data_IF_559939081870
#
_entry.id   IF_559939081870
#
_cell.length_a   1.000
_cell.length_b   1.000
_cell.length_c   1.000
_cell.angle_alpha   90.00
_cell.angle_beta   90.00
_cell.angle_gamma   90.00
#
_symmetry.space_group_name_H-M   'P 1'
#
loop_
_entity.id
_entity.type
_entity.pdbx_description
1 polymer ?
#
# COMPACT_ATOMS: atom_id res chain seq x y z
N UNK A 1 -17.46 0.71 19.51
CA UNK A 1 -16.85 -0.22 21.03
C UNK A 1 -16.00 -1.34 20.85
N UNK A 2 -16.61 -2.15 19.89
CA UNK A 2 -16.05 -3.54 19.68
C UNK A 2 -15.11 -3.88 18.49
N UNK A 3 -15.11 -2.59 17.65
CA UNK A 3 -13.60 -1.91 16.72
C UNK A 3 -12.70 -2.13 17.20
N UNK A 4 -12.58 -1.40 18.27
CA UNK A 4 -11.25 -0.40 18.98
C UNK A 4 -10.63 -1.23 19.95
N UNK A 5 -11.58 -2.56 20.61
CA UNK A 5 -11.12 -3.74 21.11
C UNK A 5 -10.79 -4.68 20.44
N UNK A 6 -11.40 -4.78 19.28
CA UNK A 6 -10.38 -5.96 17.82
C UNK A 6 -8.76 -5.00 17.36
N UNK A 7 -8.62 -3.64 17.51
CA UNK A 7 -7.68 -3.37 17.20
C UNK A 7 -6.44 -3.45 18.04
N UNK A 8 -7.33 -3.67 19.75
CA UNK A 8 -6.33 -3.49 20.68
C UNK A 8 -5.61 -4.83 21.07
N UNK A 9 -6.52 -5.90 20.57
CA UNK A 9 -6.41 -7.36 20.73
C UNK A 9 -5.43 -7.63 19.68
N UNK A 10 -5.44 -7.66 18.83
CA UNK A 10 -4.94 -8.05 17.26
C UNK A 10 -3.35 -6.66 17.72
N UNK A 11 -2.86 -5.64 18.25
CA UNK A 11 -1.83 -5.20 18.52
C UNK A 11 -1.41 -6.06 19.70
N UNK A 12 -1.75 -5.92 20.81
CA UNK A 12 -1.29 -6.91 21.69
C UNK A 12 -0.88 -8.07 21.23
N UNK A 13 -1.32 -9.05 20.75
CA UNK A 13 -1.41 -10.33 19.79
C UNK A 13 -0.15 -10.14 19.08
N UNK A 14 0.05 -9.16 18.30
CA UNK A 14 1.25 -8.92 17.29
C UNK A 14 2.12 -8.41 17.90
N UNK A 15 2.25 -7.72 19.40
CA UNK A 15 3.04 -7.38 20.25
C UNK A 15 4.05 -8.67 20.85
N UNK A 16 3.03 -9.37 20.67
CA UNK A 16 3.50 -11.23 21.63
C UNK A 16 3.87 -11.60 20.99
N UNK A 17 3.29 -11.94 19.92
CA UNK A 17 3.89 -12.95 18.79
C UNK A 17 5.27 -12.87 18.25
N UNK A 18 5.83 -11.41 18.01
CA UNK A 18 6.85 -11.15 17.26
C UNK A 18 8.12 -11.36 17.94
N UNK A 19 8.03 -11.32 19.33
CA UNK A 19 9.57 -11.76 19.51
C UNK A 19 9.56 -13.36 19.45
N UNK A 20 8.94 -13.85 19.62
CA UNK A 20 8.69 -15.63 18.88
C UNK A 20 9.10 -15.98 17.60
N UNK A 21 8.47 -15.08 16.82
CA UNK A 21 8.42 -15.18 15.38
C UNK A 21 10.10 -14.77 15.21
N UNK A 22 10.23 -13.75 15.54
CA UNK A 22 12.35 -13.56 15.24
C UNK A 22 13.43 -14.35 15.72
N UNK A 23 12.59 -15.26 17.07
CA UNK A 23 13.35 -16.09 17.55
C UNK A 23 13.25 -17.46 16.81
N UNK A 24 12.33 -18.15 16.23
CA UNK A 24 11.82 -18.95 15.57
C UNK A 24 12.56 -18.55 13.97
N UNK A 25 12.40 -17.20 13.76
CA UNK A 25 13.41 -16.80 12.27
C UNK A 25 14.60 -17.10 12.29
N UNK A 26 15.57 -16.57 13.01
CA UNK A 26 16.75 -17.03 13.85
C UNK A 26 17.02 -18.31 13.79
N UNK A 27 16.72 -19.02 14.16
CA UNK A 27 16.33 -20.96 14.46
C UNK A 27 16.62 -21.40 13.21
N UNK A 28 15.28 -20.60 12.25
CA UNK A 28 15.36 -21.78 10.89
C UNK A 28 16.31 -20.99 9.98
N UNK A 29 17.22 -20.15 10.39
CA UNK A 29 18.08 -19.33 9.68
C UNK A 29 17.31 -18.49 8.60
N UNK A 30 15.74 -17.96 8.40
CA UNK A 30 15.11 -17.28 8.09
C UNK A 30 15.61 -15.98 7.95
N UNK A 31 16.89 -15.15 7.96
CA UNK A 31 17.38 -14.04 8.19
C UNK A 31 17.54 -13.34 6.85
N UNK A 32 17.69 -11.98 6.72
CA UNK A 32 18.96 -11.39 5.69
C UNK A 32 20.10 -11.25 6.64
N UNK A 33 20.57 -11.81 5.55
CA UNK A 33 22.48 -11.24 6.27
C UNK A 33 22.51 -9.85 5.48
N UNK A 34 23.53 -9.55 6.40
CA UNK A 34 24.23 -8.33 5.90
C UNK A 34 25.23 -8.64 4.95
N UNK A 35 24.98 -7.23 3.78
CA UNK A 35 25.88 -7.20 2.46
C UNK A 35 26.63 -5.61 2.10
N UNK A 36 27.64 -5.90 1.51
CA UNK A 36 27.84 -4.58 0.79
C UNK A 36 27.14 -3.57 0.61
N UNK A 37 25.62 -4.12 0.31
CA UNK A 37 24.76 -3.02 -0.28
C UNK A 37 24.04 -3.15 0.61
N UNK A 38 23.42 -3.40 2.23
CA UNK A 38 22.46 -3.41 2.83
C UNK A 38 23.06 -2.25 4.27
N UNK A 39 22.01 -1.66 4.20
CA UNK A 39 22.47 -0.56 5.57
C UNK A 39 22.75 -1.50 7.08
N UNK A 40 22.30 -3.08 7.19
CA UNK A 40 21.86 -3.16 8.38
C UNK A 40 23.35 -3.98 8.99
N UNK A 41 23.61 -4.16 10.05
CA UNK A 41 25.59 -5.18 10.55
C UNK A 41 24.90 -6.46 10.81
N UNK A 42 23.56 -6.44 11.36
CA UNK A 42 23.26 -7.60 11.89
C UNK A 42 22.05 -8.79 11.29
N UNK A 43 21.95 -10.11 11.18
CA UNK A 43 20.85 -10.63 10.59
C UNK A 43 19.90 -9.97 11.34
N UNK A 44 18.61 -10.07 10.06
CA UNK A 44 17.42 -9.45 10.76
C UNK A 44 16.24 -11.00 10.13
N UNK A 45 15.28 -11.18 10.79
CA UNK A 45 14.70 -11.59 10.64
C UNK A 45 13.53 -11.01 9.59
N UNK A 46 13.35 -12.04 8.39
CA UNK A 46 12.40 -11.30 7.28
C UNK A 46 10.96 -12.03 7.12
N UNK A 47 10.47 -12.35 8.39
CA UNK A 47 9.14 -13.27 8.65
C UNK A 47 8.20 -12.12 9.43
N UNK A 48 8.08 -10.83 9.28
CA UNK A 48 7.08 -10.15 9.24
C UNK A 48 5.61 -9.98 9.03
N UNK A 49 5.54 -10.92 7.87
CA UNK A 49 4.24 -11.17 7.17
C UNK A 49 3.32 -12.70 7.93
N UNK A 50 4.28 -13.39 8.64
CA UNK A 50 3.82 -14.21 9.77
C UNK A 50 3.35 -14.08 11.24
N UNK A 51 3.97 -12.46 11.91
CA UNK A 51 3.49 -12.03 12.59
C UNK A 51 2.04 -11.64 12.22
N UNK A 52 2.16 -10.40 11.07
CA UNK A 52 0.63 -9.94 10.90
C UNK A 52 -0.37 -11.06 10.35
N UNK A 53 -0.11 -11.75 9.39
CA UNK A 53 -1.10 -13.14 9.28
C UNK A 53 -1.57 -13.69 10.23
N UNK A 54 -1.03 -13.80 11.40
CA UNK A 54 -1.73 -14.77 12.59
C UNK A 54 -2.35 -13.95 13.76
N UNK A 55 -1.94 -12.88 13.85
CA UNK A 55 -3.06 -11.08 14.45
C UNK A 55 -4.32 -11.32 13.65
N UNK A 56 -4.04 -10.79 12.48
CA UNK A 56 -5.56 -10.55 11.77
C UNK A 56 -6.11 -11.93 11.72
N UNK A 57 -5.56 -13.28 11.48
CA UNK A 57 -6.83 -14.39 11.56
C UNK A 57 -7.10 -14.59 12.89
N UNK A 58 -6.84 -14.62 14.40
CA UNK A 58 -6.81 -14.17 15.61
C UNK A 58 -7.89 -13.16 15.76
N UNK A 59 -7.83 -11.50 15.26
CA UNK A 59 -8.86 -10.77 14.92
C UNK A 59 -9.98 -11.14 14.53
N UNK A 60 -9.83 -11.76 12.98
CA UNK A 60 -11.07 -12.34 12.41
C UNK A 60 -11.67 -13.11 13.13
N UNK A 61 -10.96 -14.34 13.94
CA UNK A 61 -11.54 -15.18 14.57
C UNK A 61 -12.75 -14.76 15.96
N UNK A 62 -11.86 -13.69 16.48
CA UNK A 62 -12.90 -13.01 17.49
C UNK A 62 -14.09 -12.15 17.11
N UNK A 63 -13.96 -11.43 15.90
CA UNK A 63 -14.62 -10.23 15.77
C UNK A 63 -15.53 -11.15 14.98
N UNK A 64 -15.30 -12.51 14.17
CA UNK A 64 -16.88 -13.08 13.63
C UNK A 64 -17.69 -12.87 12.56
N UNK A 65 -16.74 -12.25 11.35
CA UNK A 65 -17.67 -11.72 10.24
C UNK A 65 -18.57 -12.72 9.83
N UNK A 66 -20.00 -12.93 9.02
CA UNK A 66 -20.65 -13.57 8.64
C UNK A 66 -21.00 -13.35 7.18
N UNK A 67 -20.32 -12.87 6.75
CA UNK A 67 -20.13 -11.92 5.42
C UNK A 67 -19.81 -13.13 4.65
N UNK A 68 -20.29 -13.57 3.59
CA UNK A 68 -19.80 -14.46 2.38
C UNK A 68 -18.45 -14.05 1.66
N UNK A 69 -17.54 -12.82 2.01
CA UNK A 69 -16.90 -12.21 1.04
C UNK A 69 -15.34 -12.40 2.42
N UNK A 70 -15.61 -13.11 3.29
CA UNK A 70 -14.79 -13.58 4.19
C UNK A 70 -13.96 -14.68 3.62
N UNK A 71 -14.45 -15.20 2.73
CA UNK A 71 -13.71 -16.70 2.16
C UNK A 71 -12.59 -16.48 1.46
N UNK A 72 -13.06 -15.16 0.11
CA UNK A 72 -11.48 -15.11 -1.05
C UNK A 72 -10.79 -14.18 -0.53
N UNK A 73 -11.27 -13.21 0.64
CA UNK A 73 -10.20 -12.59 1.75
C UNK A 73 -9.28 -13.00 2.14
N UNK A 74 -9.75 -14.13 3.16
CA UNK A 74 -8.64 -15.07 3.61
C UNK A 74 -7.91 -16.04 3.08
N UNK A 75 -8.50 -17.01 2.03
CA UNK A 75 -7.72 -17.70 0.98
C UNK A 75 -6.90 -17.01 0.13
N UNK A 76 -7.24 -15.65 -0.61
CA UNK A 76 -6.00 -14.56 -1.05
C UNK A 76 -5.30 -14.53 -0.29
N UNK A 77 -5.46 -13.78 1.00
CA UNK A 77 -4.39 -13.25 1.76
C UNK A 77 -3.29 -14.94 2.30
N UNK A 78 -4.21 -15.61 2.39
CA UNK A 78 -3.17 -16.85 2.62
C UNK A 78 -2.19 -17.45 1.47
N UNK A 79 -3.00 -17.05 0.32
CA UNK A 79 -1.83 -17.24 -1.00
C UNK A 79 -0.93 -16.40 -1.46
N UNK A 80 -1.00 -15.43 -1.10
CA UNK A 80 -0.20 -14.18 -1.32
C UNK A 80 1.06 -14.00 -0.04
N UNK A 81 0.20 -14.76 1.39
CA UNK A 81 1.64 -15.02 2.20
C UNK A 81 2.14 -15.89 1.64
N UNK A 82 1.83 -17.22 1.74
CA UNK A 82 2.62 -18.50 0.92
C UNK A 82 3.89 -18.19 -0.25
N UNK A 83 3.14 -17.17 -1.36
CA UNK A 83 3.40 -16.68 -2.23
C UNK A 83 5.22 -15.85 -1.82
N UNK A 84 4.89 -14.40 -1.12
CA UNK A 84 5.65 -14.29 -0.70
C UNK A 84 6.77 -14.60 0.32
N UNK A 85 6.42 -15.94 1.17
CA UNK A 85 8.04 -16.50 1.95
C UNK A 85 7.99 -16.79 1.68
N UNK A 86 8.02 -17.60 0.01
CA UNK A 86 8.70 -18.20 -1.01
C UNK A 86 9.49 -17.48 -1.51
N UNK A 87 9.18 -16.63 -1.72
CA UNK A 87 10.07 -15.53 -2.55
C UNK A 87 11.08 -14.69 -1.56
N UNK A 88 10.49 -14.81 -0.04
CA UNK A 88 11.69 -14.40 1.15
C UNK A 88 12.91 -15.44 1.02
N UNK A 89 12.26 -16.78 0.87
CA UNK A 89 13.19 -18.07 1.23
C UNK A 89 14.05 -18.17 -0.49
N UNK A 90 13.57 -18.22 -1.52
CA UNK A 90 14.18 -18.40 -2.75
C UNK A 90 14.22 -17.78 -3.44
N UNK A 91 14.23 -16.22 -3.27
CA UNK A 91 14.17 -14.97 -4.20
C UNK A 91 13.79 -15.39 -5.73
N UNK A 92 11.97 -15.28 -5.69
CA UNK A 92 11.60 -16.18 -6.80
C UNK A 92 11.75 -14.91 -8.28
N UNK A 93 11.55 -15.35 -9.53
CA UNK A 93 11.92 -14.80 -10.76
C UNK A 93 10.11 -14.04 -10.96
N UNK A 94 10.11 -12.50 -11.63
CA UNK A 94 9.03 -11.50 -10.84
C UNK A 94 7.70 -12.06 -12.00
N UNK A 95 7.83 -13.48 -12.73
CA UNK A 95 6.80 -13.90 -13.64
C UNK A 95 5.97 -14.65 -13.04
N UNK A 96 6.88 -15.73 -11.93
CA UNK A 96 6.69 -16.56 -10.59
C UNK A 96 5.56 -15.67 -10.26
N UNK A 97 6.16 -14.91 -9.53
CA UNK A 97 5.78 -13.97 -8.62
C UNK A 97 4.16 -13.05 -9.20
N UNK A 98 3.88 -12.83 -10.07
CA UNK A 98 3.19 -11.99 -11.01
C UNK A 98 2.17 -13.42 -10.90
N UNK A 99 2.52 -14.27 -11.47
CA UNK A 99 1.46 -15.26 -11.67
C UNK A 99 0.50 -15.76 -10.30
N UNK A 100 1.21 -15.75 -9.31
CA UNK A 100 0.84 -16.37 -7.48
C UNK A 100 -0.07 -15.27 -7.50
N UNK A 101 0.36 -13.96 -8.02
CA UNK A 101 -0.87 -12.52 -7.32
C UNK A 101 -1.68 -12.70 -8.69
N UNK A 102 -2.35 -13.18 -9.52
CA UNK A 102 -3.08 -12.90 -10.65
C UNK A 102 -3.96 -13.99 -10.11
N UNK A 103 -3.31 -15.42 -9.44
CA UNK A 103 -3.85 -16.59 -9.07
C UNK A 103 -4.96 -16.18 -8.02
N UNK A 104 -4.11 -15.42 -7.01
CA UNK A 104 -4.96 -15.24 -5.71
C UNK A 104 -5.90 -13.95 -6.47
N UNK A 105 -5.71 -13.17 -7.15
CA UNK A 105 -6.90 -12.55 -7.21
C UNK A 105 -8.31 -12.75 -8.11
N UNK A 106 -7.57 -13.75 -9.04
CA UNK A 106 -8.71 -14.52 -9.90
C UNK A 106 -9.52 -15.69 -8.45
N UNK A 107 -9.19 -16.07 -7.48
CA UNK A 107 -9.59 -16.31 -6.17
C UNK A 107 -10.73 -15.31 -6.02
N UNK A 108 -10.70 -14.26 -5.87
CA UNK A 108 -11.70 -12.90 -5.29
C UNK A 108 -12.63 -12.94 -6.54
N UNK A 109 -12.41 -13.07 -7.94
CA UNK A 109 -13.14 -12.88 -8.59
C UNK A 109 -14.04 -14.05 -9.06
N UNK A 110 -13.77 -15.31 -8.72
CA UNK A 110 -14.21 -16.68 -9.08
C UNK A 110 -15.66 -16.48 -7.91
N UNK A 111 -15.48 -16.42 -6.50
CA UNK A 111 -16.24 -15.93 -5.28
C UNK A 111 -17.03 -14.87 -5.55
N UNK A 112 -17.20 -13.88 -6.80
CA UNK A 112 -18.21 -12.80 -7.34
C UNK A 112 -17.53 -11.50 -6.93
N UNK A 113 -16.87 -11.25 -6.40
CA UNK A 113 -16.29 -9.84 -6.01
C UNK A 113 -15.54 -9.83 -7.40
N UNK A 114 -16.23 -8.62 -8.11
CA UNK A 114 -16.02 -8.01 -9.38
C UNK A 114 -16.12 -6.87 -9.37
N UNK A 115 -15.60 -5.79 -10.41
CA UNK A 115 -15.57 -4.12 -10.85
C UNK A 115 -16.84 -4.77 -11.89
N UNK A 116 -18.06 -4.76 -11.35
CA UNK A 116 -19.06 -5.19 -13.02
C UNK A 116 -19.43 -3.78 -13.59
N UNK A 117 -19.30 -2.57 -12.87
CA UNK A 117 -19.65 -1.48 -14.17
C UNK A 117 -19.19 -0.04 -13.17
N UNK A 118 -18.80 0.95 -14.01
CA UNK A 118 -18.78 2.68 -13.55
C UNK A 118 -19.77 3.40 -13.69
N UNK A 119 -20.32 3.97 -12.53
CA UNK A 119 -21.58 4.88 -12.95
C UNK A 119 -20.68 6.63 -13.05
N UNK A 120 -21.22 6.87 -14.52
CA UNK A 120 -20.74 8.11 -14.71
C UNK A 120 -21.66 9.91 -14.46
N UNK A 121 -20.82 10.98 -13.68
CA UNK A 121 -21.66 11.28 -13.40
C UNK A 121 -22.56 11.92 -13.49
N UNK A 122 -22.84 11.72 -14.96
CA UNK A 122 -24.37 12.74 -15.51
C UNK A 122 -25.64 11.28 -15.72
N UNK A 123 -24.84 10.59 -14.78
CA UNK A 123 -26.18 8.87 -14.31
C UNK A 123 -25.76 7.93 -15.63
N UNK A 124 -24.97 7.75 -16.51
CA UNK A 124 -25.05 6.91 -17.18
C UNK A 124 -23.91 5.69 -16.47
N UNK A 125 -24.39 4.81 -17.06
CA UNK A 125 -23.23 3.38 -16.43
C UNK A 125 -23.03 2.55 -17.32
N UNK A 126 -21.44 2.28 -17.34
CA UNK A 126 -20.53 1.52 -18.14
C UNK A 126 -20.33 -0.17 -17.69
N UNK A 127 -21.33 -0.77 -18.04
CA UNK A 127 -21.03 -2.13 -18.18
C UNK A 127 -19.77 -2.56 -18.81
N UNK A 128 -19.26 -3.58 -17.37
CA UNK A 128 -17.76 -4.12 -18.17
C UNK A 128 -18.17 -5.55 -18.74
N UNK A 129 -18.61 -6.04 -18.15
CA UNK A 129 -19.59 -8.03 -18.75
C UNK A 129 -18.16 -8.53 -18.29
N UNK A 130 -17.82 -9.14 -19.63
CA UNK A 130 -16.67 -10.40 -19.48
C UNK A 130 -15.06 -9.37 -18.84
N UNK A 131 -15.41 -8.49 -19.07
CA UNK A 131 -13.90 -7.85 -18.76
C UNK A 131 -13.45 -7.10 -17.24
N UNK A 132 -14.84 -7.33 -16.29
CA UNK A 132 -15.00 -7.32 -14.86
C UNK A 132 -13.70 -8.05 -14.54
N UNK A 133 -13.79 -9.43 -14.63
CA UNK A 133 -12.55 -10.48 -14.11
C UNK A 133 -10.92 -9.68 -14.59
N UNK A 134 -10.94 -9.31 -15.90
CA UNK A 134 -9.20 -8.63 -15.52
C UNK A 134 -9.40 -7.70 -14.97
N UNK A 135 -9.98 -6.67 -14.86
CA UNK A 135 -10.06 -5.46 -14.46
C UNK A 135 -10.11 -5.36 -12.97
N UNK A 136 -10.71 -6.39 -12.60
CA UNK A 136 -10.74 -6.74 -11.11
C UNK A 136 -9.16 -7.25 -10.46
N UNK A 137 -8.83 -8.00 -11.56
CA UNK A 137 -7.35 -8.86 -11.42
C UNK A 137 -6.17 -8.00 -11.19
N UNK A 138 -6.56 -7.05 -12.57
CA UNK A 138 -5.71 -5.56 -13.02
C UNK A 138 -5.18 -5.24 -11.37
N UNK A 139 -6.85 -4.61 -10.76
CA UNK A 139 -6.72 -3.71 -9.80
C UNK A 139 -6.37 -4.43 -8.44
N UNK A 140 -6.37 -5.40 -7.97
CA UNK A 140 -5.83 -6.26 -7.04
C UNK A 140 -3.87 -6.58 -7.38
N UNK A 141 -3.65 -6.64 -8.49
CA UNK A 141 -2.24 -7.00 -8.59
C UNK A 141 -1.40 -5.54 -8.77
N UNK A 142 -2.12 -4.45 -8.93
CA UNK A 142 -1.39 -3.37 -9.22
C UNK A 142 -1.55 -2.50 -7.44
N UNK A 143 -2.74 -2.69 -6.69
CA UNK A 143 -2.33 -2.55 -5.67
C UNK A 143 -1.23 -3.29 -4.51
N UNK A 144 -1.07 -4.51 -4.66
CA UNK A 144 -0.49 -5.47 -4.34
C UNK A 144 1.37 -5.33 -4.63
N UNK A 145 1.62 -5.25 -5.78
CA UNK A 145 2.90 -4.68 -6.37
C UNK A 145 3.33 -2.86 -6.09
N UNK A 146 1.99 -1.97 -5.66
CA UNK A 146 2.69 -0.47 -5.23
C UNK A 146 2.76 -1.05 -3.53
N UNK A 147 2.43 -1.78 -2.92
CA UNK A 147 2.45 -2.33 -1.60
C UNK A 147 3.70 -2.79 -1.29
N UNK A 148 4.08 -3.77 -2.27
CA UNK A 148 5.40 -4.75 -2.15
C UNK A 148 6.66 -3.61 -2.67
N UNK A 149 6.50 -2.84 -3.25
CA UNK A 149 7.44 -1.66 -4.02
C UNK A 149 7.67 -0.55 -3.21
N UNK A 150 7.30 -0.06 -2.18
CA UNK A 150 6.84 0.42 -1.08
C UNK A 150 7.66 0.07 -0.18
N UNK A 151 8.27 -0.94 0.16
CA UNK A 151 8.97 -1.98 0.94
C UNK A 151 10.37 -1.84 1.09
N UNK A 152 10.90 -0.58 1.26
CA UNK A 152 12.64 -0.04 1.39
C UNK A 152 12.99 0.12 2.04
N UNK A 153 12.31 0.67 3.09
CA UNK A 153 12.97 0.87 4.18
C UNK A 153 12.20 1.00 5.59
N UNK A 154 12.88 0.17 6.84
CA UNK A 154 12.25 0.05 8.08
C UNK A 154 11.00 0.80 8.28
N UNK A 155 9.88 0.10 8.82
CA UNK A 155 8.30 0.66 8.81
C UNK A 155 7.86 1.47 7.75
N UNK A 156 8.60 1.34 6.42
CA UNK A 156 7.61 2.17 5.71
C UNK A 156 6.64 1.86 5.17
N UNK A 157 6.58 0.67 4.25
CA UNK A 157 5.42 -0.12 4.05
C UNK A 157 4.07 -0.40 4.86
N UNK A 158 4.57 -0.60 5.65
CA UNK A 158 3.52 -1.26 7.42
C UNK A 158 3.30 0.11 7.52
N UNK A 159 3.80 1.57 7.74
CA UNK A 159 3.17 2.56 8.34
C UNK A 159 2.40 3.22 7.41
N UNK A 160 2.61 3.14 5.91
CA UNK A 160 1.80 3.95 4.50
C UNK A 160 0.68 3.04 4.79
N UNK A 161 0.72 1.69 4.65
CA UNK A 161 -0.40 0.83 4.94
C UNK A 161 -1.13 0.95 6.39
N UNK A 162 -0.60 0.83 7.21
CA UNK A 162 -1.59 2.28 8.32
C UNK A 162 -2.29 2.85 8.16
N UNK A 163 -1.87 4.14 7.88
CA UNK A 163 -2.45 5.43 7.43
C UNK A 163 -3.43 5.18 6.38
N UNK A 164 -3.33 4.32 5.03
CA UNK A 164 -4.08 3.93 4.08
C UNK A 164 -5.42 2.93 4.69
N UNK A 165 -5.40 2.37 6.06
CA UNK A 165 -6.32 1.48 6.70
C UNK A 165 -7.49 1.81 7.60
N UNK A 166 -6.73 3.33 8.32
CA UNK A 166 -7.41 4.29 8.56
C UNK A 166 -8.26 4.46 8.37
N UNK A 167 -8.08 5.30 6.97
CA UNK A 167 -8.34 6.20 5.76
C UNK A 167 -9.94 5.15 5.36
N UNK A 168 -9.20 4.05 5.14
CA UNK A 168 -10.73 3.14 4.19
C UNK A 168 -11.57 3.13 5.23
N UNK A 169 -10.65 2.48 6.44
CA UNK A 169 -11.78 2.44 7.71
C UNK A 169 -12.87 3.53 7.84
N UNK A 170 -11.80 4.51 8.20
CA UNK A 170 -12.90 6.14 8.30
C UNK A 170 -13.89 6.07 7.29
N UNK A 171 -14.00 6.09 5.84
CA UNK A 171 -14.81 5.62 5.06
C UNK A 171 -15.50 5.29 4.98
N UNK A 172 -15.30 3.78 5.28
CA UNK A 172 -16.19 2.33 5.60
C UNK A 172 -17.30 3.35 7.03
N UNK A 173 -16.71 3.67 7.88
CA UNK A 173 -17.51 4.13 9.01
C UNK A 173 -18.84 4.67 8.38
N UNK A 174 -18.58 6.10 7.71
CA UNK A 174 -19.28 7.21 6.89
C UNK A 174 -20.23 6.20 6.55
N UNK A 175 -20.09 5.19 5.39
CA UNK A 175 -20.76 4.39 4.32
C UNK A 175 -21.43 3.23 5.57
N UNK A 176 -21.33 3.02 6.80
CA UNK A 176 -21.89 2.24 7.67
C UNK A 176 -21.66 0.50 6.76
N UNK A 177 -20.33 0.73 6.57
CA UNK A 177 -20.06 -0.55 6.05
C UNK A 177 -19.16 -1.13 7.07
N UNK A 178 -19.57 -2.24 7.99
CA UNK A 178 -19.37 -2.49 9.35
C UNK A 178 -18.34 -3.62 9.29
N UNK A 179 -18.51 -4.44 7.65
CA UNK A 179 -17.19 -5.61 7.46
C UNK A 179 -16.17 -4.71 6.78
N UNK A 180 -16.23 -4.14 6.06
CA UNK A 180 -14.74 -3.92 6.02
C UNK A 180 -14.48 -2.74 6.80
N UNK A 181 -15.33 -2.00 7.55
CA UNK A 181 -14.54 -1.22 9.14
C UNK A 181 -13.77 -1.87 9.97
N UNK A 182 -14.52 -3.36 10.23
CA UNK A 182 -13.84 -4.20 11.22
C UNK A 182 -12.15 -4.68 10.65
N UNK A 183 -12.26 -5.12 9.17
CA UNK A 183 -11.44 -6.01 8.66
C UNK A 183 -10.09 -4.59 8.77
N UNK A 184 -10.69 -3.57 8.22
CA UNK A 184 -9.49 -2.03 8.40
C UNK A 184 -8.69 -2.13 9.82
N UNK A 185 -9.94 -2.60 10.76
CA UNK A 185 -8.84 -2.28 11.72
C UNK A 185 -8.61 -3.43 12.73
N UNK A 186 -8.95 -4.17 12.51
CA UNK A 186 -8.14 -5.79 12.88
C UNK A 186 -6.41 -5.81 12.36
N UNK A 187 -6.67 -5.77 10.79
CA UNK A 187 -5.24 -5.44 10.17
C UNK A 187 -4.53 -4.29 10.77
N UNK A 188 -5.28 -3.11 11.19
CA UNK A 188 -4.65 -2.19 11.91
C UNK A 188 -3.99 -1.92 12.81
N UNK A 189 -4.35 -3.05 13.70
CA UNK A 189 -4.32 -3.29 15.24
C UNK A 189 -2.51 -4.27 15.26
N UNK A 190 -2.82 -5.47 14.01
CA UNK A 190 -1.82 -5.74 13.39
C UNK A 190 -0.60 -5.30 13.54
N UNK A 191 -0.78 -4.32 12.23
CA UNK A 191 0.14 -3.25 11.63
C UNK A 191 0.80 -2.27 13.00
N UNK A 192 0.11 -2.16 13.85
CA UNK A 192 0.51 -0.96 15.11
C UNK A 192 1.30 -1.76 15.75
N UNK A 193 0.90 -3.18 16.32
CA UNK A 193 1.81 -3.99 17.21
C UNK A 193 3.39 -4.82 16.39
N UNK A 194 3.04 -4.79 15.12
CA UNK A 194 4.34 -4.71 14.48
C UNK A 194 5.38 -3.90 13.76
N UNK A 195 4.82 -2.37 13.51
CA UNK A 195 5.74 -1.48 13.64
C UNK A 195 6.24 -1.17 14.55
N UNK A 196 6.08 -1.29 16.12
CA UNK A 196 7.12 -1.26 17.46
C UNK A 196 8.49 -1.94 16.91
N UNK A 197 8.15 -2.83 16.25
CA UNK A 197 9.46 -3.72 16.00
C UNK A 197 10.08 -3.68 14.82
N UNK A 198 9.04 -3.00 13.55
CA UNK A 198 9.89 -2.62 12.37
C UNK A 198 9.79 -1.61 11.95
N UNK A 199 10.35 -0.33 12.72
CA UNK A 199 10.44 0.52 12.77
C UNK A 199 11.76 0.91 13.24
N UNK A 200 12.33 1.84 12.33
CA UNK A 200 13.81 2.18 12.75
C UNK A 200 14.45 2.17 13.93
N UNK A 201 15.59 1.27 14.29
CA UNK A 201 15.98 0.39 13.57
C UNK A 201 14.85 -0.87 14.06
N UNK A 202 15.22 -1.30 12.79
CA UNK A 202 14.18 -2.47 12.77
C UNK A 202 14.60 -3.94 13.26
N UNK A 203 14.25 -4.63 14.29
CA UNK A 203 14.51 -6.02 14.77
C UNK A 203 13.94 -7.24 13.97
N UNK A 204 12.98 -6.67 13.06
CA UNK A 204 12.28 -7.45 12.02
C UNK A 204 11.74 -6.92 10.75
N UNK A 205 12.14 -7.73 9.68
CA UNK A 205 11.40 -6.85 8.32
C UNK A 205 10.48 -7.72 8.36
N UNK A 206 9.37 -6.78 7.41
CA UNK A 206 8.07 -7.16 7.07
C UNK A 206 8.09 -8.58 5.84
N UNK A 207 9.01 -8.05 4.99
CA UNK A 207 9.34 -9.27 4.05
C UNK A 207 8.55 -9.23 2.94
N UNK A 208 8.48 -10.20 1.57
CA UNK A 208 7.48 -9.83 0.93
C UNK A 208 6.41 -10.91 1.24
N UNK A 209 6.56 -11.86 1.98
CA UNK A 209 5.26 -12.23 2.60
C UNK A 209 4.57 -11.34 3.54
N UNK A 210 4.43 -10.03 3.94
CA UNK A 210 3.91 -9.58 4.40
C UNK A 210 3.71 -8.64 3.41
N UNK A 211 4.33 -7.84 2.69
CA UNK A 211 3.80 -6.48 1.59
C UNK A 211 3.23 -7.29 0.71
N UNK A 212 3.51 -8.62 0.34
CA UNK A 212 2.12 -8.78 -0.76
C UNK A 212 1.02 -9.14 -0.43
N UNK A 213 0.50 -9.61 1.30
CA UNK A 213 -0.62 -9.79 1.97
C UNK A 213 -1.41 -8.57 1.90
N UNK A 214 -0.51 -7.72 2.87
CA UNK A 214 -1.09 -6.28 3.21
C UNK A 214 -1.83 -6.12 1.71
N UNK A 215 -0.81 -5.27 0.76
CA UNK A 215 -0.88 -5.36 -0.64
C UNK A 215 -2.42 -5.68 -0.95
N UNK A 216 -2.59 -7.27 -0.76
CA UNK A 216 -3.49 -7.77 -1.48
C UNK A 216 -5.06 -7.57 -0.61
N UNK A 217 -4.82 -7.77 0.68
CA UNK A 217 -5.96 -7.30 1.22
C UNK A 217 -6.36 -5.79 1.13
N UNK A 218 -5.78 -4.50 1.36
CA UNK A 218 -5.92 -3.74 0.82
C UNK A 218 -6.52 -3.17 -0.40
N UNK A 219 -6.01 -3.80 -1.69
CA UNK A 219 -6.48 -3.92 -2.86
C UNK A 219 -7.98 -4.53 -2.73
N UNK A 220 -8.45 -5.75 -2.19
CA UNK A 220 -9.59 -6.57 -1.67
C UNK A 220 -10.69 -5.48 -1.02
N UNK A 221 -9.96 -4.67 0.15
CA UNK A 221 -11.30 -3.89 0.95
C UNK A 221 -11.55 -2.48 0.11
N UNK A 222 -10.66 -1.81 -1.11
CA UNK A 222 -10.75 -0.68 -1.58
C UNK A 222 -11.96 -1.09 -2.67
N UNK A 223 -11.58 -2.75 -3.30
CA UNK A 223 -12.69 -3.22 -4.29
C UNK A 223 -13.89 -3.17 -3.56
N UNK A 224 -13.72 -3.84 -2.22
CA UNK A 224 -15.39 -3.83 -1.60
C UNK A 224 -16.05 -2.01 -1.73
N UNK A 225 -15.04 -1.52 -0.69
CA UNK A 225 -15.87 -0.15 -0.48
C UNK A 225 -16.06 0.49 -1.51
N UNK A 226 -15.48 0.48 -2.82
CA UNK A 226 -15.66 1.53 -3.78
C UNK A 226 -16.26 1.19 -5.04
N UNK A 227 -16.38 -0.25 -5.47
CA UNK A 227 -17.03 -1.07 -6.26
C UNK A 227 -18.27 -0.56 -6.88
N UNK A 228 -18.76 -0.53 -7.64
CA UNK A 228 -20.07 0.05 -8.46
C UNK A 228 -20.66 0.93 -8.13
N UNK A 229 -20.20 2.21 -7.36
CA UNK A 229 -20.14 3.35 -7.45
C UNK A 229 -19.77 4.41 -8.49
N UNK A 230 -19.55 5.92 -8.30
CA UNK A 230 -18.93 7.19 -9.46
C UNK A 230 -17.76 6.08 -10.04
N UNK A 231 -17.21 6.95 -11.23
CA UNK A 231 -15.99 6.66 -11.47
C UNK A 231 -14.82 7.97 -10.49
N UNK A 232 -15.73 8.55 -9.84
CA UNK A 232 -14.64 9.62 -8.50
C UNK A 232 -14.27 8.22 -7.50
N UNK A 233 -15.12 7.52 -7.14
CA UNK A 233 -14.93 6.57 -6.26
C UNK A 233 -13.79 5.46 -6.40
N UNK A 234 -13.66 5.25 -7.76
CA UNK A 234 -12.27 4.43 -7.80
C UNK A 234 -11.00 5.40 -7.81
N UNK A 235 -10.93 6.32 -7.88
CA UNK A 235 -9.89 7.11 -7.30
C UNK A 235 -9.27 7.42 -5.78
N UNK A 236 -10.80 7.08 -5.04
CA UNK A 236 -10.15 7.22 -3.63
C UNK A 236 -9.42 6.01 -3.44
N UNK A 237 -9.13 4.53 -3.75
CA UNK A 237 -7.81 4.13 -3.28
C UNK A 237 -6.33 4.39 -4.06
N UNK A 238 -6.51 5.38 -5.22
CA UNK A 238 -5.35 5.84 -5.81
C UNK A 238 -4.93 6.89 -4.91
N UNK A 239 -6.33 7.86 -4.67
CA UNK A 239 -5.58 9.09 -3.54
C UNK A 239 -5.10 8.28 -2.04
N UNK A 240 -5.55 7.42 -1.17
CA UNK A 240 -5.15 7.06 -0.21
C UNK A 240 -4.13 6.66 -0.18
N UNK A 241 -3.80 5.98 -1.31
CA UNK A 241 -2.52 5.23 -1.83
C UNK A 241 -1.31 5.71 -2.79
N UNK A 242 -1.67 7.51 -2.64
CA UNK A 242 -0.74 7.96 -3.78
C UNK A 242 0.76 7.96 -3.77
N UNK A 243 1.35 7.83 -2.66
CA UNK A 243 2.61 7.76 -2.84
C UNK A 243 3.21 6.29 -2.82
N UNK A 244 2.77 5.34 -3.07
CA UNK A 244 2.88 3.81 -3.23
C UNK A 244 2.36 4.09 -5.18
N UNK A 245 1.28 4.52 -5.34
CA UNK A 245 0.72 4.63 -7.04
C UNK A 245 2.32 5.28 -7.82
N UNK A 246 2.20 6.80 -6.75
CA UNK A 246 2.92 7.58 -8.31
C UNK A 246 4.49 7.17 -8.23
N UNK A 247 5.09 6.10 -6.76
CA UNK A 247 6.23 5.58 -6.82
C UNK A 247 6.43 4.41 -7.98
N UNK A 248 5.46 3.43 -8.05
CA UNK A 248 5.31 2.68 -8.95
C UNK A 248 5.54 3.15 -10.45
N UNK A 249 4.11 4.50 -10.41
CA UNK A 249 3.74 4.68 -11.83
C UNK A 249 5.33 5.46 -12.53
N UNK A 250 5.76 5.96 -11.87
CA UNK A 250 7.25 6.99 -11.69
C UNK A 250 7.93 5.91 -12.28
N UNK A 251 8.20 4.81 -11.75
CA UNK A 251 9.34 3.88 -11.73
C UNK A 251 9.43 3.22 -13.42
N UNK A 252 7.86 2.99 -13.85
CA UNK A 252 7.24 2.50 -15.25
C UNK A 252 7.77 3.28 -16.17
N UNK A 253 7.92 4.42 -15.91
CA UNK A 253 8.24 5.49 -17.04
C UNK A 253 9.07 5.68 -17.55
N UNK A 254 10.19 5.40 -16.26
CA UNK A 254 11.96 6.19 -16.35
C UNK A 254 11.93 4.26 -16.77
N UNK A 255 11.75 3.33 -16.61
CA UNK A 255 12.36 2.51 -17.38
C UNK A 255 11.99 2.45 -18.87
N UNK A 256 10.63 2.64 -19.43
CA UNK A 256 9.98 2.86 -20.68
C UNK A 256 11.07 3.77 -21.48
N UNK A 257 11.22 5.22 -20.57
CA UNK A 257 12.20 6.06 -21.51
C UNK A 257 13.51 5.62 -21.49
N UNK A 258 14.19 5.40 -20.91
CA UNK A 258 15.72 4.55 -21.17
C UNK A 258 15.50 3.08 -21.33
N UNK A 259 14.62 2.64 -22.77
CA UNK A 259 14.63 1.47 -23.18
C UNK A 259 14.68 0.37 -22.14
N UNK A 260 14.60 0.08 -21.03
CA UNK A 260 14.38 -1.02 -20.25
C UNK A 260 12.95 -1.48 -20.04
N UNK A 261 13.25 -3.16 -19.90
CA UNK A 261 12.36 -3.91 -19.21
C UNK A 261 11.52 -3.20 -18.26
N UNK A 262 9.75 -3.28 -18.26
CA UNK A 262 9.19 -2.59 -16.92
C UNK A 262 9.67 -3.60 -16.21
N UNK A 263 9.85 -4.61 -15.66
CA UNK A 263 10.02 -5.81 -14.45
C UNK A 263 11.54 -5.57 -14.05
N UNK A 264 12.36 -4.75 -14.87
CA UNK A 264 14.12 -4.57 -14.52
C UNK A 264 13.98 -4.06 -12.64
N UNK A 265 14.71 -4.37 -11.73
CA UNK A 265 14.64 -3.57 -10.78
C UNK A 265 15.15 -2.46 -10.89
N UNK A 266 14.46 -1.51 -10.02
CA UNK A 266 15.09 0.44 -10.51
C UNK A 266 15.27 0.51 -8.66
N UNK A 267 16.65 1.34 -8.79
CA UNK A 267 17.29 2.02 -7.59
C UNK A 267 16.84 3.70 -7.72
N UNK A 268 15.38 4.19 -8.49
CA UNK A 268 15.16 5.43 -8.10
C UNK A 268 14.14 5.84 -7.56
N UNK A 269 13.48 5.17 -6.68
CA UNK A 269 11.69 5.09 -5.64
C UNK A 269 12.14 6.23 -5.16
N UNK A 270 11.03 7.09 -4.62
CA UNK A 270 10.96 7.63 -4.11
C UNK A 270 11.67 7.58 -2.44
N UNK A 271 11.93 6.58 -2.26
CA UNK A 271 12.93 6.82 -0.93
C UNK A 271 14.23 6.52 -0.85
N UNK A 272 14.56 6.39 -2.10
CA UNK A 272 15.68 6.83 -2.72
C UNK A 272 16.50 7.36 -3.17
N UNK A 273 15.45 8.33 -3.70
CA UNK A 273 15.93 10.01 -3.88
C UNK A 273 16.38 11.39 -2.75
N UNK A 274 14.84 10.80 -1.45
CA UNK A 274 14.73 11.34 -0.21
C UNK A 274 15.99 11.24 0.60
N UNK A 275 16.50 9.95 0.45
CA UNK A 275 17.99 9.74 0.77
C UNK A 275 19.35 10.08 0.37
N UNK A 276 19.28 9.92 -1.15
CA UNK A 276 19.99 10.75 -2.05
C UNK A 276 19.98 12.53 -1.76
N UNK A 277 19.33 12.98 -1.56
CA UNK A 277 19.09 14.65 -1.08
C UNK A 277 19.40 14.79 0.49
N UNK A 278 20.02 13.66 1.48
CA UNK A 278 20.58 13.79 2.32
C UNK A 278 19.45 13.65 3.56
N UNK A 279 18.71 13.45 3.27
CA UNK A 279 17.80 13.25 4.80
C UNK A 279 18.10 11.69 5.32
N UNK A 280 17.81 11.47 6.11
CA UNK A 280 18.44 10.36 7.19
C UNK A 280 17.06 9.30 6.65
N UNK A 281 17.14 7.98 7.72
CA UNK A 281 16.67 7.08 7.05
C UNK A 281 15.26 7.25 7.95
N UNK A 282 15.58 7.85 9.09
CA UNK A 282 13.82 8.56 9.71
C UNK A 282 13.21 9.57 9.52
N UNK A 283 13.90 10.29 8.84
CA UNK A 283 13.54 11.61 8.20
C UNK A 283 12.93 11.03 6.76
N UNK A 284 13.32 10.16 6.42
CA UNK A 284 12.31 10.02 4.83
C UNK A 284 11.13 9.16 5.03
N UNK A 285 11.02 8.31 6.00
CA UNK A 285 9.86 7.14 6.31
C UNK A 285 9.15 8.26 7.14
N UNK A 286 9.19 9.27 7.99
CA UNK A 286 8.57 9.97 8.31
C UNK A 286 8.13 11.19 7.57
N UNK A 287 8.74 11.75 6.42
CA UNK A 287 8.22 12.93 5.25
C UNK A 287 7.62 11.27 4.94
N UNK A 288 7.90 10.77 4.10
CA UNK A 288 6.45 9.83 3.77
C UNK A 288 5.48 9.54 4.14
N UNK A 289 5.32 9.41 5.85
CA UNK A 289 3.78 9.67 6.46
C UNK A 289 3.58 10.76 6.04
N UNK A 290 4.06 11.50 6.52
CA UNK A 290 3.04 13.31 6.27
C UNK A 290 2.85 13.37 4.85
N UNK A 291 3.33 12.83 4.10
CA UNK A 291 2.38 13.00 2.50
C UNK A 291 1.34 12.12 2.39
N UNK A 292 1.98 10.91 2.77
CA UNK A 292 0.41 9.65 2.58
C UNK A 292 -0.46 10.08 3.67
N UNK A 293 -0.17 10.95 4.69
CA UNK A 293 -1.57 11.57 5.22
C UNK A 293 -1.96 13.06 5.04
N UNK A 294 -1.05 13.70 4.01
CA UNK A 294 -2.00 14.60 3.62
C UNK A 294 -2.82 14.04 2.22
N UNK A 295 -2.76 12.96 1.46
CA UNK A 295 -3.07 12.23 0.32
C UNK A 295 -5.01 11.85 0.57
N UNK A 296 -4.40 10.93 2.38
CA UNK A 296 -5.30 10.38 3.22
C UNK A 296 -6.24 11.28 3.27
N UNK A 297 -6.49 12.33 3.53
CA UNK A 297 -7.13 13.86 3.92
C UNK A 297 -7.60 14.23 3.27
N UNK A 298 -7.05 14.55 2.02
CA UNK A 298 -7.26 14.84 0.49
C UNK A 298 -8.62 14.14 -0.03
N UNK A 299 -8.27 12.27 0.58
CA UNK A 299 -9.63 11.20 -0.22
C UNK A 299 -10.65 11.74 0.78
N UNK A 300 -10.38 11.93 2.31
CA UNK A 300 -11.62 12.08 3.25
C UNK A 300 -12.48 13.07 3.00
N UNK A 301 -11.55 14.20 2.36
CA UNK A 301 -12.26 15.80 2.26
C UNK A 301 -13.03 15.48 0.54
N UNK A 302 -12.67 14.88 -0.37
CA UNK A 302 -13.02 14.58 -1.75
C UNK A 302 -14.13 13.64 -1.32
N UNK A 303 -14.50 12.75 -0.69
CA UNK A 303 -15.76 11.81 -0.23
C UNK A 303 -16.67 12.54 0.07
N UNK A 304 -16.91 14.33 1.03
CA UNK A 304 -17.86 14.50 1.62
C UNK A 304 -18.17 15.58 0.52
N UNK A 305 -17.44 16.37 -0.29
CA UNK A 305 -17.04 17.63 -1.07
C UNK A 305 -18.52 17.31 -2.05
N UNK A 306 -18.88 18.10 -2.14
CA UNK A 306 -19.84 18.43 -3.47
C UNK A 306 -19.05 18.93 -4.47
N UNK A 307 -19.49 18.29 -6.17
CA UNK A 307 -19.05 18.67 -7.14
C UNK A 307 -18.16 19.57 -7.25
N UNK A 308 -18.27 20.86 -7.31
CA UNK A 308 -17.59 21.34 -7.37
C UNK A 308 -15.94 21.22 -6.75
N UNK A 309 -15.98 20.85 -5.31
CA UNK A 309 -14.77 20.66 -4.46
C UNK A 309 -14.22 19.36 -4.85
N UNK A 310 -14.59 18.78 -5.19
CA UNK A 310 -14.20 17.51 -6.75
C UNK A 310 -13.04 17.67 -7.35
N UNK A 311 -13.50 18.65 -7.92
CA UNK A 311 -13.17 19.38 -9.30
C UNK A 311 -11.50 20.03 -8.46
N UNK A 312 -11.80 20.78 -7.65
CA UNK A 312 -10.87 21.54 -6.85
C UNK A 312 -9.79 20.32 -6.09
N UNK A 313 -10.52 19.63 -5.56
CA UNK A 313 -9.80 18.87 -4.51
C UNK A 313 -8.39 17.91 -6.04
N UNK A 314 -9.33 17.80 -6.81
CA UNK A 314 -8.22 17.01 -7.78
C UNK A 314 -7.12 17.43 -8.29
N UNK A 315 -7.69 19.45 -8.82
CA UNK A 315 -6.87 19.93 -9.09
C UNK A 315 -5.74 20.35 -8.23
N UNK A 316 -5.90 20.28 -7.04
CA UNK A 316 -5.02 20.42 -6.12
C UNK A 316 -4.02 19.24 -5.54
N UNK A 317 -4.36 18.14 -5.91
CA UNK A 317 -3.70 16.79 -5.93
C UNK A 317 -2.77 16.74 -6.93
N UNK A 318 -3.36 16.83 -8.20
CA UNK A 318 -2.35 17.00 -9.01
C UNK A 318 -0.98 17.83 -9.22
N UNK A 319 -1.58 18.87 -8.58
CA UNK A 319 -0.54 20.32 -8.55
C UNK A 319 0.71 19.60 -7.55
N UNK A 320 0.39 19.14 -5.79
CA UNK A 320 0.59 18.77 -5.33
C UNK A 320 1.39 17.23 -5.34
N UNK A 321 1.24 16.69 -6.35
CA UNK A 321 1.87 15.32 -7.36
C UNK A 321 3.04 15.82 -8.13
N UNK A 322 2.61 17.38 -9.09
CA UNK A 322 3.94 17.87 -9.45
C UNK A 322 5.36 18.00 -8.89
N UNK A 323 4.32 18.77 -7.85
CA UNK A 323 5.63 19.78 -6.73
C UNK A 323 6.24 18.24 -6.53
N UNK A 324 5.89 17.49 -5.88
CA UNK A 324 6.68 16.36 -5.22
C UNK A 324 7.52 15.68 -6.19
N UNK A 325 7.21 15.59 -7.56
CA UNK A 325 8.01 14.80 -8.85
C UNK A 325 9.14 15.76 -8.73
N UNK A 326 8.90 16.84 -8.84
CA UNK A 326 9.74 18.41 -9.13
C UNK A 326 10.78 18.42 -8.19
N UNK A 327 10.15 18.73 -6.64
CA UNK A 327 11.34 18.46 -5.83
C UNK A 327 11.80 17.31 -5.61
N UNK A 328 11.54 15.95 -5.81
CA UNK A 328 12.60 15.14 -5.39
C UNK A 328 13.27 14.67 -6.85
N UNK A 329 13.03 14.89 -8.24
CA UNK A 329 13.40 14.35 -9.48
C UNK A 329 13.17 13.46 -9.50
N UNK A 330 11.90 12.78 -9.70
CA UNK A 330 11.20 11.56 -9.56
C UNK A 330 11.46 10.99 -10.80
N UNK A 331 11.24 12.07 -11.75
CA UNK A 331 11.42 11.73 -13.11
C UNK A 331 12.75 11.87 -13.96
N UNK A 332 13.49 12.99 -14.13
CA UNK A 332 14.32 13.50 -14.37
C UNK A 332 14.78 14.88 -13.13
N UNK A 333 16.34 15.06 -13.12
CA UNK A 333 16.54 15.93 -12.37
C UNK A 333 16.39 17.31 -13.13
N UNK A 334 16.20 17.37 -14.14
CA UNK A 334 16.18 18.92 -14.93
C UNK A 334 14.68 18.84 -14.93
N UNK A 335 13.66 18.18 -15.21
CA UNK A 335 12.30 18.39 -14.90
C UNK A 335 11.89 19.37 -13.83
N UNK A 336 11.76 20.71 -13.91
CA UNK A 336 10.83 21.24 -13.11
C UNK A 336 10.35 22.52 -13.87
N UNK A 337 9.35 22.33 -14.42
CA UNK A 337 8.33 23.23 -14.63
C UNK A 337 8.33 24.34 -14.26
N UNK A 338 7.29 23.91 -12.54
CA UNK A 338 6.98 24.60 -11.68
C UNK A 338 7.76 25.87 -11.03
N UNK A 339 8.80 24.43 -10.34
CA UNK A 339 9.71 25.72 -9.71
C UNK A 339 10.54 26.61 -10.49
N UNK A 340 10.71 26.10 -11.53
CA UNK A 340 11.55 27.33 -12.62
C UNK A 340 10.69 28.73 -12.76
N UNK A 341 9.38 28.64 -12.93
CA UNK A 341 8.08 29.35 -13.01
C UNK A 341 8.12 30.03 -11.71
N UNK A 342 8.37 30.21 -10.76
CA UNK A 342 8.53 30.58 -9.57
C UNK A 342 9.95 31.06 -9.19
N UNK A 343 10.63 30.59 -9.62
CA UNK A 343 12.19 31.03 -9.23
C UNK A 343 12.29 32.36 -10.07
N UNK A 344 11.64 32.42 -11.56
CA UNK A 344 12.34 33.38 -12.83
C UNK A 344 11.41 34.91 -12.07
N UNK A 345 9.82 34.66 -10.87
CA UNK A 345 9.31 35.43 -10.28
C UNK A 345 10.26 36.07 -9.65
N UNK A 346 10.53 35.38 -9.16
CA UNK A 346 11.59 36.04 -7.71
C UNK A 346 12.66 37.08 -7.92
N UNK A 347 12.87 36.64 -9.45
CA UNK A 347 14.79 37.38 -10.06
C UNK A 347 14.06 38.44 -10.30
N UNK A 348 12.78 39.07 -10.95
CA UNK A 348 11.81 40.00 -11.45
C UNK A 348 11.46 41.20 -10.57
N UNK A 349 11.70 40.72 -9.11
CA UNK A 349 11.38 41.14 -7.67
C UNK A 349 12.43 42.37 -7.26
N UNK A 350 13.57 41.92 -7.64
CA UNK A 350 14.39 42.34 -7.09
C UNK A 350 15.49 43.54 -8.23
N UNK A 351 14.73 43.50 -9.10
CA UNK A 351 15.24 44.77 -10.02
C UNK A 351 13.90 45.65 -9.74
#
# INVERSE_FOLDING_TARGET
>A
MVTLLLVAVTMIVSLTITPIVIAISKRLNLVDKPNFRKVHTKPISVMGGTVILFSFLIGIWIGHPIETEIKPLISGAIIMYVLGLVDDIYDLKPYIKLAGQIAAALVVAFYGVTIDFISLPMGTTIQFGFLSIPITVIWIVAITNAINLIDGLDGLASGVSAIGLITIGFIAILQANIFITMICFVLLGSLIGFLFYNFHPAKIFLGDSGALMIGFIIGFLSLLGFKNITIIALFFPIVILAVPFIDTLFAMIRRVKKGQHIMQADKSHLHHKLLALGYTHRQTVLLIYSISILFSLSSIILYVSPPLGVVLMFVLIIFSIELIVEFTGLIDNNYRPILNLISRKSSHKED
#
